data_IF_527603606650
#
_entry.id   IF_527603606650
#
_cell.length_a   1.000
_cell.length_b   1.000
_cell.length_c   1.000
_cell.angle_alpha   90.00
_cell.angle_beta   90.00
_cell.angle_gamma   90.00
#
_symmetry.space_group_name_H-M   'P 1'
#
loop_
_entity.id
_entity.type
_entity.pdbx_description
1 polymer ?
#
# COMPACT_ATOMS: atom_id res chain seq x y z
N UNK A 1 -21.93 2.91 -2.83
CA UNK A 1 -21.17 2.11 -1.76
C UNK A 1 -21.93 2.09 -0.80
N UNK A 2 -22.62 1.18 -0.09
CA UNK A 2 -22.77 0.70 1.62
C UNK A 2 -21.67 1.06 2.24
N UNK A 3 -21.55 1.73 3.43
CA UNK A 3 -20.76 1.40 4.71
C UNK A 3 -20.42 0.14 4.63
N UNK A 4 -19.26 -0.95 5.32
CA UNK A 4 -19.64 -2.24 5.19
C UNK A 4 -19.66 -2.83 6.86
N UNK A 5 -19.82 -3.67 6.68
CA UNK A 5 -20.39 -4.46 8.53
C UNK A 5 -19.46 -4.05 8.79
N UNK A 6 -18.35 -3.97 9.00
CA UNK A 6 -17.27 -3.81 9.69
C UNK A 6 -16.32 -2.95 9.22
N UNK A 7 -16.30 -1.55 9.61
CA UNK A 7 -16.26 -0.79 9.30
C UNK A 7 -15.25 0.19 9.87
N UNK A 8 -14.54 -0.47 10.81
CA UNK A 8 -13.37 -0.12 12.31
C UNK A 8 -12.18 0.19 11.40
N UNK A 9 -11.92 -0.33 10.09
CA UNK A 9 -10.85 0.61 9.80
C UNK A 9 -10.62 1.94 9.47
N UNK A 10 -12.39 1.68 8.38
CA UNK A 10 -12.21 3.17 7.99
C UNK A 10 -12.63 4.40 8.78
N UNK A 11 -13.00 3.99 10.23
CA UNK A 11 -13.42 4.87 11.04
C UNK A 11 -12.08 5.19 11.68
N UNK A 12 -11.22 4.36 11.72
CA UNK A 12 -9.63 4.64 12.84
C UNK A 12 -9.06 5.48 11.79
N UNK A 13 -9.11 5.39 10.21
CA UNK A 13 -8.42 6.32 9.61
C UNK A 13 -8.78 7.81 9.86
N UNK A 14 -10.36 7.65 9.67
CA UNK A 14 -11.20 8.92 9.68
C UNK A 14 -10.67 9.45 11.44
N UNK A 15 -9.97 8.83 12.21
CA UNK A 15 -9.99 9.08 13.71
C UNK A 15 -11.43 8.88 14.16
N UNK A 16 -11.75 8.35 13.95
CA UNK A 16 -13.38 8.51 14.68
C UNK A 16 -13.09 6.75 15.49
N UNK A 17 -13.70 7.01 16.90
CA UNK A 17 -13.99 6.27 17.68
C UNK A 17 -14.04 5.07 17.18
N UNK A 18 -13.22 4.10 18.16
CA UNK A 18 -13.29 2.22 17.45
C UNK A 18 -13.68 1.40 19.05
N UNK A 19 -13.82 0.28 18.58
CA UNK A 19 -13.82 -1.06 19.53
C UNK A 19 -12.74 -1.59 20.17
N UNK A 20 -12.19 -1.83 18.94
CA UNK A 20 -10.84 -2.55 19.09
C UNK A 20 -9.94 -1.58 17.70
N UNK A 21 -8.47 -2.03 18.01
CA UNK A 21 -7.69 -1.14 17.05
C UNK A 21 -7.77 -2.69 15.77
N UNK A 22 -7.93 -1.89 14.04
CA UNK A 22 -7.80 -2.50 13.43
C UNK A 22 -6.98 -3.29 12.71
N UNK A 23 -6.94 -4.00 12.24
CA UNK A 23 -5.45 -4.90 11.88
C UNK A 23 -5.85 -5.52 10.19
N UNK A 24 -4.89 -5.31 9.25
CA UNK A 24 -4.77 -5.89 7.92
C UNK A 24 -3.33 -5.98 7.55
N UNK A 25 -2.76 -6.40 6.93
CA UNK A 25 -1.46 -6.78 6.66
C UNK A 25 -1.07 -6.58 5.05
N UNK A 26 0.17 -5.71 5.10
CA UNK A 26 0.67 -5.69 3.76
C UNK A 26 1.17 -7.17 3.07
N UNK A 27 0.77 -7.09 2.02
CA UNK A 27 1.13 -9.34 0.97
C UNK A 27 0.90 -10.23 1.83
N UNK A 28 -1.35 -9.54 2.81
CA UNK A 28 -1.80 -10.91 3.28
C UNK A 28 -2.18 -11.78 2.24
N UNK A 29 -2.49 -11.43 0.84
CA UNK A 29 -2.58 -12.49 -0.20
C UNK A 29 -1.12 -12.66 -0.63
N UNK A 30 -0.62 -13.50 -0.70
CA UNK A 30 1.14 -13.86 -1.23
C UNK A 30 1.30 -15.20 -0.53
N UNK A 31 3.15 -15.80 -0.83
CA UNK A 31 3.82 -17.32 -1.28
C UNK A 31 3.72 -17.52 0.69
N UNK A 32 3.33 -17.06 1.46
CA UNK A 32 3.37 -17.56 3.09
C UNK A 32 1.95 -18.67 3.04
N UNK A 33 1.07 -18.27 2.63
CA UNK A 33 -0.08 -19.03 2.06
C UNK A 33 0.06 -20.30 1.23
N UNK A 34 0.00 -21.86 1.29
CA UNK A 34 -0.25 -22.66 0.11
C UNK A 34 -0.90 -22.25 -0.54
N UNK A 35 -2.21 -22.23 -0.10
CA UNK A 35 -2.95 -21.80 -0.84
C UNK A 35 -3.29 -20.64 -2.17
N UNK A 36 -2.67 -19.53 -1.72
CA UNK A 36 -2.02 -18.56 -2.98
C UNK A 36 -1.18 -18.90 -4.18
N UNK A 37 -0.47 -20.19 -3.53
CA UNK A 37 0.59 -21.04 -4.23
C UNK A 37 0.41 -21.77 -5.23
N UNK A 38 -1.10 -22.63 -4.72
CA UNK A 38 -1.99 -23.06 -5.75
C UNK A 38 -2.39 -21.84 -7.18
N UNK A 39 -3.19 -21.40 -6.25
CA UNK A 39 -3.84 -20.08 -7.55
C UNK A 39 -2.48 -19.97 -8.49
N UNK A 40 -1.87 -19.24 -7.53
CA UNK A 40 -0.68 -18.94 -8.51
C UNK A 40 -0.04 -19.90 -9.45
N UNK A 41 -0.15 -21.15 -8.95
CA UNK A 41 0.66 -22.13 -10.49
C UNK A 41 -0.61 -22.52 -11.21
N UNK A 42 -1.75 -22.18 -10.96
CA UNK A 42 -2.76 -22.32 -11.80
C UNK A 42 -2.79 -20.83 -13.02
N UNK A 43 -2.47 -20.11 -12.36
CA UNK A 43 -2.72 -19.05 -13.40
C UNK A 43 -0.78 -18.97 -14.36
N UNK A 44 -0.19 -19.91 -13.80
CA UNK A 44 0.63 -19.75 -14.91
C UNK A 44 1.66 -18.66 -14.69
N UNK A 45 1.52 -17.62 -14.15
CA UNK A 45 2.18 -16.66 -14.24
C UNK A 45 2.33 -15.57 -13.41
N UNK A 46 2.81 -15.00 -12.24
CA UNK A 46 2.63 -13.93 -11.91
C UNK A 46 1.25 -12.81 -12.57
N UNK A 47 2.11 -12.51 -13.79
CA UNK A 47 1.37 -11.68 -14.35
C UNK A 47 -0.13 -11.82 -15.07
N UNK A 48 -0.31 -12.97 -15.25
CA UNK A 48 -1.87 -13.59 -15.60
C UNK A 48 -2.61 -13.43 -14.44
N UNK A 49 -2.01 -13.98 -13.06
CA UNK A 49 -2.73 -14.01 -12.26
C UNK A 49 -3.14 -12.82 -11.47
N UNK A 50 -2.59 -11.20 -11.83
CA UNK A 50 -2.80 -9.92 -11.80
C UNK A 50 -4.02 -10.09 -12.81
N UNK A 51 -3.97 -10.38 -14.13
CA UNK A 51 -4.65 -9.87 -15.38
C UNK A 51 -6.05 -10.60 -15.01
N UNK A 52 -6.01 -11.46 -14.13
CA UNK A 52 -7.52 -12.28 -14.52
C UNK A 52 -8.42 -11.93 -12.81
N UNK A 53 -9.03 -11.17 -13.42
CA UNK A 53 -10.54 -10.73 -11.98
C UNK A 53 -10.57 -11.91 -10.84
N UNK A 54 -11.20 -12.74 -11.39
CA UNK A 54 -11.69 -14.13 -10.99
C UNK A 54 -10.24 -14.66 -9.92
N UNK A 55 -9.36 -14.81 -10.66
CA UNK A 55 -7.91 -14.94 -10.14
C UNK A 55 -7.45 -14.15 -8.75
N UNK A 56 -7.45 -13.11 -9.23
CA UNK A 56 -7.31 -12.14 -8.22
C UNK A 56 -8.15 -11.80 -6.98
N UNK A 57 -9.56 -11.75 -7.44
CA UNK A 57 -10.45 -11.90 -6.45
C UNK A 57 -10.40 -13.20 -5.54
N UNK A 58 -10.10 -14.44 -6.04
CA UNK A 58 -9.52 -15.66 -5.56
C UNK A 58 -8.46 -15.67 -4.67
N UNK A 59 -7.26 -14.86 -4.66
CA UNK A 59 -6.69 -14.69 -3.62
C UNK A 59 -6.65 -13.86 -3.01
N UNK A 60 -7.69 -12.42 -2.90
CA UNK A 60 -7.44 -11.42 -2.05
C UNK A 60 -8.41 -11.65 -0.71
N UNK A 61 -9.35 -12.83 -1.30
CA UNK A 61 -10.34 -13.81 -0.42
C UNK A 61 -9.62 -14.16 0.51
N UNK A 62 -8.60 -14.81 0.01
CA UNK A 62 -7.98 -16.30 0.37
C UNK A 62 -8.08 -16.15 2.16
N UNK A 63 -6.84 -15.09 2.37
CA UNK A 63 -6.57 -14.35 3.97
C UNK A 63 -7.46 -13.68 4.81
N UNK A 64 -8.85 -13.24 4.39
CA UNK A 64 -10.23 -13.34 5.10
C UNK A 64 -10.68 -14.51 5.55
N UNK A 65 -10.57 -15.60 4.74
CA UNK A 65 -11.21 -16.90 5.46
C UNK A 65 -9.98 -17.48 6.54
N UNK A 66 -8.92 -17.42 6.60
CA UNK A 66 -7.81 -17.70 7.36
C UNK A 66 -7.44 -17.13 8.69
N UNK A 67 -7.66 -15.62 8.41
CA UNK A 67 -7.33 -14.38 9.49
C UNK A 67 -8.67 -13.48 9.41
N UNK A 68 -8.90 -12.85 10.76
CA UNK A 68 -10.16 -12.04 11.25
C UNK A 68 -9.87 -10.95 10.66
N UNK A 69 -9.19 -10.10 9.93
CA UNK A 69 -8.94 -9.04 8.84
C UNK A 69 -9.99 -8.01 9.16
N UNK A 70 -9.22 -6.69 9.39
CA UNK A 70 -10.78 -5.92 9.39
C UNK A 70 -10.50 -5.05 8.05
N UNK A 71 -9.84 -5.44 7.09
CA UNK A 71 -9.82 -5.08 5.97
C UNK A 71 -9.14 -5.95 4.73
N UNK A 72 -9.68 -5.73 3.32
CA UNK A 72 -9.29 -6.57 2.02
C UNK A 72 -8.26 -5.55 1.41
N UNK A 73 -7.12 -5.89 0.27
CA UNK A 73 -6.52 -5.08 -0.41
C UNK A 73 -6.63 -6.08 -1.92
N UNK A 74 -6.98 -4.88 -2.84
CA UNK A 74 -6.71 -5.64 -4.11
C UNK A 74 -5.67 -6.38 -4.35
N UNK A 75 -5.71 -7.49 -4.86
CA UNK A 75 -4.40 -8.33 -5.42
C UNK A 75 -4.50 -7.48 -6.78
N UNK A 76 -2.81 -6.79 -6.58
CA UNK A 76 -2.25 -6.02 -8.02
C UNK A 76 -0.57 -6.18 -8.16
N UNK A 77 -0.02 -5.80 -8.74
CA UNK A 77 1.03 -5.06 -8.88
C UNK A 77 1.57 -3.65 -9.07
N UNK A 78 2.34 -3.24 -8.77
CA UNK A 78 2.23 -1.63 -7.97
C UNK A 78 2.83 -1.18 -10.40
N UNK A 79 3.61 -2.23 -11.25
CA UNK A 79 4.12 -1.81 -12.05
C UNK A 79 3.21 -1.88 -13.21
N UNK A 80 1.78 -2.74 -13.04
CA UNK A 80 0.46 -2.34 -13.80
C UNK A 80 0.51 -0.86 -14.44
N UNK A 81 1.15 0.08 -13.70
CA UNK A 81 0.87 1.21 -14.20
C UNK A 81 1.63 1.84 -15.39
N UNK A 82 3.27 1.39 -15.36
CA UNK A 82 4.10 1.21 -16.35
C UNK A 82 4.04 0.21 -17.18
N UNK A 83 3.23 -0.85 -17.05
CA UNK A 83 3.40 -1.87 -18.49
C UNK A 83 2.40 -0.91 -19.08
N UNK A 84 0.94 -0.42 -18.42
CA UNK A 84 -0.24 0.17 -19.26
C UNK A 84 0.31 1.46 -19.87
N UNK A 85 1.86 1.95 -19.71
CA UNK A 85 2.64 2.99 -20.33
C UNK A 85 3.63 2.47 -21.79
N UNK A 86 3.20 1.12 -21.73
CA UNK A 86 4.08 0.33 -23.38
C UNK A 86 5.07 0.18 -22.92
N UNK A 87 5.98 -0.13 -21.80
CA UNK A 87 7.37 -0.02 -21.40
C UNK A 87 7.88 -2.00 -21.34
N UNK A 88 6.66 -2.40 -21.26
CA UNK A 88 6.59 -3.96 -21.82
C UNK A 88 7.28 -4.88 -20.26
N UNK A 89 6.01 -5.14 -19.39
CA UNK A 89 6.30 -5.48 -17.85
C UNK A 89 6.55 -7.12 -17.96
N UNK A 90 7.75 -7.89 -17.96
CA UNK A 90 7.61 -9.26 -17.48
C UNK A 90 7.90 -9.92 -16.08
N UNK A 91 8.02 -10.91 -16.01
CA UNK A 91 8.54 -11.21 -14.76
C UNK A 91 10.11 -12.72 -15.10
N UNK A 92 11.42 -12.51 -14.77
CA UNK A 92 11.73 -13.40 -14.88
C UNK A 92 11.88 -14.32 -13.33
N UNK A 93 11.96 -15.55 -13.87
CA UNK A 93 12.09 -16.33 -11.94
C UNK A 93 13.32 -16.32 -11.44
N UNK A 94 13.27 -16.07 -10.61
CA UNK A 94 14.36 -15.84 -9.66
C UNK A 94 14.80 -14.32 -9.13
N UNK A 95 14.65 -13.67 -10.83
CA UNK A 95 15.37 -11.93 -10.75
C UNK A 95 14.41 -11.12 -10.20
N UNK A 96 12.89 -11.75 -10.88
CA UNK A 96 11.89 -10.61 -10.18
C UNK A 96 11.37 -9.49 -11.65
N UNK A 97 10.75 -8.54 -11.44
CA UNK A 97 9.92 -7.62 -12.71
C UNK A 97 11.25 -7.30 -13.06
N UNK A 98 10.91 -7.07 -14.55
CA UNK A 98 11.99 -6.70 -15.67
C UNK A 98 11.08 -5.69 -16.84
N UNK A 99 11.28 -4.48 -17.29
CA UNK A 99 10.91 -3.81 -18.82
C UNK A 99 12.45 -4.02 -19.80
N UNK A 100 11.25 -4.03 -20.91
CA UNK A 100 11.74 -4.63 -21.87
C UNK A 100 12.27 -3.20 -23.01
N UNK A 101 11.97 -2.25 -22.26
CA UNK A 101 11.40 -0.76 -23.03
C UNK A 101 11.85 0.38 -21.78
N UNK A 102 13.24 0.11 -20.79
CA UNK A 102 13.66 1.09 -20.08
C UNK A 102 13.26 2.92 -20.50
N UNK A 103 12.92 3.78 -19.45
CA UNK A 103 13.70 5.25 -19.69
C UNK A 103 14.90 5.63 -19.47
N UNK A 104 15.51 5.15 -20.94
CA UNK A 104 16.73 5.45 -20.81
C UNK A 104 17.00 6.95 -21.66
N UNK A 105 16.25 7.04 -23.19
CA UNK A 105 16.58 8.14 -23.95
C UNK A 105 15.75 8.71 -23.77
N UNK A 106 16.06 10.46 -24.26
CA UNK A 106 15.17 11.51 -23.96
C UNK A 106 14.26 11.58 -24.96
N UNK A 107 14.42 11.24 -26.21
CA UNK A 107 12.62 11.15 -27.00
C UNK A 107 11.54 10.25 -26.32
N UNK A 108 11.92 9.05 -25.63
CA UNK A 108 11.11 8.02 -25.00
C UNK A 108 10.91 8.85 -23.80
N UNK A 109 11.62 9.20 -23.23
CA UNK A 109 10.96 10.28 -21.87
C UNK A 109 9.90 11.18 -22.50
N UNK A 110 10.00 11.94 -23.25
CA UNK A 110 9.45 12.83 -23.73
C UNK A 110 8.21 12.42 -24.36
N UNK A 111 8.01 11.43 -25.06
CA UNK A 111 7.03 10.92 -25.79
C UNK A 111 5.90 9.81 -24.35
N UNK A 112 6.59 9.98 -23.35
CA UNK A 112 5.79 9.23 -22.47
C UNK A 112 4.47 9.60 -22.04
N UNK A 113 3.44 9.13 -22.24
CA UNK A 113 1.89 9.15 -21.62
C UNK A 113 1.51 8.65 -20.85
N UNK A 114 0.03 9.57 -19.87
CA UNK A 114 -0.35 8.41 -19.28
C UNK A 114 -1.90 7.91 -19.39
N UNK A 115 -2.09 6.39 -19.20
CA UNK A 115 -2.62 5.75 -20.20
C UNK A 115 -4.26 5.50 -19.15
N UNK A 116 -4.89 5.81 -20.22
CA UNK A 116 -6.99 5.53 -19.73
C UNK A 116 -6.69 4.48 -18.81
N UNK A 117 -6.92 4.19 -17.68
CA UNK A 117 -7.43 3.19 -17.14
C UNK A 117 -8.44 2.52 -17.29
N UNK A 118 -9.03 2.80 -18.13
CA UNK A 118 -10.43 2.23 -18.51
C UNK A 118 -10.53 1.01 -20.14
N UNK A 119 -9.02 1.74 -20.45
CA UNK A 119 -8.77 0.92 -21.55
C UNK A 119 -7.43 -0.59 -21.25
N UNK A 120 -6.43 0.39 -21.23
CA UNK A 120 -5.16 -0.93 -20.39
C UNK A 120 -5.14 -1.13 -19.03
N UNK A 121 -6.38 -0.54 -18.53
CA UNK A 121 -5.87 -1.40 -17.06
C UNK A 121 -7.59 -1.91 -16.68
N UNK A 122 -7.97 -2.12 -17.42
CA UNK A 122 -9.57 -2.81 -17.12
C UNK A 122 -9.57 -3.94 -16.22
N UNK A 123 -8.88 -4.70 -16.49
CA UNK A 123 -8.49 -5.85 -15.70
C UNK A 123 -8.41 -5.59 -14.27
N UNK A 124 -8.04 -4.08 -13.83
CA UNK A 124 -7.92 -4.17 -12.92
C UNK A 124 -9.52 -3.57 -11.95
N UNK A 125 -9.79 -2.56 -12.73
CA UNK A 125 -10.91 -2.27 -12.49
C UNK A 125 -12.10 -3.50 -12.18
N UNK A 126 -11.99 -4.24 -12.86
CA UNK A 126 -13.08 -5.46 -13.43
C UNK A 126 -12.55 -6.46 -11.99
N UNK A 127 -11.32 -6.70 -11.67
CA UNK A 127 -10.21 -7.00 -10.00
C UNK A 127 -11.71 -6.81 -9.18
N UNK A 128 -11.36 -5.13 -8.59
CA UNK A 128 -12.25 -4.17 -7.64
C UNK A 128 -13.77 -4.67 -7.38
N UNK A 129 -14.46 -4.53 -8.58
CA UNK A 129 -15.66 -4.74 -8.74
C UNK A 129 -16.16 -5.95 -8.49
N UNK A 130 -15.21 -7.07 -8.78
CA UNK A 130 -15.32 -8.74 -8.54
C UNK A 130 -14.92 -8.76 -7.04
N UNK A 131 -13.92 -8.10 -6.27
CA UNK A 131 -13.55 -8.58 -5.01
C UNK A 131 -14.74 -7.94 -3.85
N UNK A 132 -15.08 -6.55 -4.60
CA UNK A 132 -15.93 -5.97 -3.73
C UNK A 132 -17.49 -6.83 -3.49
N UNK A 133 -18.00 -7.19 -4.75
CA UNK A 133 -18.93 -7.80 -4.94
C UNK A 133 -18.85 -9.36 -4.05
N UNK A 134 -17.73 -9.73 -4.21
CA UNK A 134 -17.35 -11.05 -3.27
C UNK A 134 -17.51 -10.59 -2.29
N UNK A 135 -16.93 -9.93 -1.56
CA UNK A 135 -16.79 -9.51 -0.34
C UNK A 135 -18.00 -9.40 0.65
N UNK A 136 -18.94 -9.05 -0.60
CA UNK A 136 -20.43 -9.03 -0.01
C UNK A 136 -20.80 -8.44 2.02
N UNK A 137 -20.26 -7.03 1.30
CA UNK A 137 -20.30 -5.95 2.51
C UNK A 137 -19.54 -6.48 4.05
N UNK A 138 -18.50 -7.29 3.90
CA UNK A 138 -18.20 -7.93 5.26
C UNK A 138 -17.07 -6.52 5.63
N UNK A 139 -15.88 -6.60 5.30
CA UNK A 139 -14.99 -5.67 5.16
C UNK A 139 -14.63 -4.88 4.05
N UNK A 140 -14.20 -2.93 4.62
CA UNK A 140 -13.56 -2.55 3.48
C UNK A 140 -12.64 -3.05 2.56
N UNK A 141 -12.74 -2.40 0.86
CA UNK A 141 -11.47 -2.83 -0.13
C UNK A 141 -10.71 -1.48 -0.10
N UNK A 142 -9.31 -2.12 -0.09
CA UNK A 142 -8.29 -1.02 0.11
C UNK A 142 -7.61 -1.31 -1.69
N UNK A 143 -7.92 -0.05 -2.76
CA UNK A 143 -7.00 -0.26 -3.64
C UNK A 143 -5.89 0.64 -3.98
N UNK A 144 -4.71 -0.07 -4.26
CA UNK A 144 -3.58 1.16 -4.39
C UNK A 144 -2.89 1.33 -5.93
N UNK A 145 -1.74 1.86 -5.46
CA UNK A 145 -0.90 1.99 -6.64
C UNK A 145 1.02 2.16 -5.99
N UNK A 146 2.19 2.32 -7.06
CA UNK A 146 3.21 2.64 -6.20
C UNK A 146 3.12 4.26 -6.68
N UNK A 147 3.94 4.74 -5.47
CA UNK A 147 4.44 6.77 -5.97
C UNK A 147 4.92 6.36 -6.98
N UNK A 148 4.55 7.99 -7.61
CA UNK A 148 5.38 8.28 -9.09
C UNK A 148 7.19 8.13 -8.79
N UNK A 149 7.77 8.53 -7.80
CA UNK A 149 9.40 8.02 -7.56
C UNK A 149 9.49 6.58 -7.73
N UNK A 150 8.76 6.23 -6.85
CA UNK A 150 8.94 4.12 -6.81
C UNK A 150 8.30 3.64 -8.39
N UNK A 151 7.73 4.36 -8.98
CA UNK A 151 7.58 3.75 -10.41
C UNK A 151 8.68 4.22 -11.01
N UNK A 152 9.06 5.25 -11.04
CA UNK A 152 10.22 5.87 -12.22
C UNK A 152 11.25 5.01 -11.84
N UNK A 153 11.63 4.71 -10.39
CA UNK A 153 12.92 3.55 -10.60
C UNK A 153 13.07 2.61 -11.24
N UNK A 154 11.84 1.60 -10.68
CA UNK A 154 11.64 0.44 -12.13
C UNK A 154 11.64 1.40 -13.99
N UNK A 155 10.88 1.94 -13.68
CA UNK A 155 11.23 2.70 -15.15
C UNK A 155 11.91 3.15 -15.78
N UNK A 156 13.16 3.80 -15.08
CA UNK A 156 14.81 3.95 -15.73
C UNK A 156 15.58 3.09 -15.78
N UNK A 157 15.52 2.06 -14.24
CA UNK A 157 16.14 1.07 -13.95
C UNK A 157 16.20 -0.27 -15.18
N UNK A 158 14.97 -0.51 -15.25
CA UNK A 158 14.42 -1.34 -16.05
C UNK A 158 14.00 -2.56 -15.33
N UNK A 159 14.06 -2.15 -13.81
CA UNK A 159 13.64 -3.35 -12.86
C UNK A 159 13.80 -3.36 -11.22
N UNK A 160 14.19 -4.42 -10.37
CA UNK A 160 14.85 -4.04 -9.00
C UNK A 160 16.27 -3.15 -9.10
N UNK A 161 16.82 -2.64 -8.15
CA UNK A 161 17.67 -2.22 -8.32
C UNK A 161 18.16 -1.81 -6.78
N UNK A 162 19.97 -2.60 -6.15
CA UNK A 162 19.94 -2.13 -5.17
C UNK A 162 20.12 -0.98 -4.14
N UNK A 163 20.42 -0.22 -5.38
CA UNK A 163 21.34 1.33 -5.04
C UNK A 163 20.42 2.40 -5.77
N UNK A 164 19.71 1.97 -7.17
CA UNK A 164 19.07 3.23 -8.37
C UNK A 164 20.42 4.21 -8.49
N UNK A 165 21.44 3.68 -9.10
CA UNK A 165 22.22 4.47 -9.43
C UNK A 165 22.00 5.56 -10.89
N UNK A 166 20.63 4.80 -11.77
CA UNK A 166 20.90 5.61 -12.96
C UNK A 166 20.01 6.80 -13.24
N UNK A 167 18.80 6.19 -12.29
CA UNK A 167 17.45 7.34 -11.66
C UNK A 167 18.29 8.40 -10.96
N UNK A 168 19.33 7.94 -10.18
CA UNK A 168 19.71 8.81 -9.05
C UNK A 168 20.64 9.69 -9.84
N UNK A 169 21.63 8.94 -10.83
CA UNK A 169 21.75 10.00 -12.26
C UNK A 169 21.14 10.94 -12.42
N UNK A 170 20.14 10.36 -13.02
CA UNK A 170 19.16 11.42 -13.92
C UNK A 170 18.74 12.49 -12.96
N UNK A 171 18.29 12.37 -11.55
CA UNK A 171 18.04 13.35 -10.84
C UNK A 171 18.61 14.28 -10.75
N UNK A 172 20.44 13.84 -10.61
CA UNK A 172 21.12 15.06 -10.80
C UNK A 172 21.38 15.86 -11.37
N UNK A 173 21.86 15.23 -12.95
CA UNK A 173 22.32 15.65 -14.04
C UNK A 173 21.49 15.83 -14.80
N UNK A 174 19.75 15.47 -14.85
CA UNK A 174 18.86 15.93 -15.76
C UNK A 174 17.43 15.88 -15.20
N UNK A 175 17.04 16.91 -14.12
CA UNK A 175 16.41 16.89 -13.57
C UNK A 175 15.21 17.28 -14.39
N UNK A 176 15.24 17.78 -15.14
CA UNK A 176 14.16 18.29 -15.96
C UNK A 176 13.22 16.79 -16.89
N UNK A 177 14.24 15.76 -17.14
CA UNK A 177 13.45 14.66 -17.77
C UNK A 177 13.33 13.87 -16.40
N UNK A 178 13.81 13.92 -14.98
CA UNK A 178 13.02 13.33 -14.22
C UNK A 178 11.82 13.79 -13.83
N UNK A 179 11.38 14.95 -13.95
CA UNK A 179 10.33 15.84 -13.39
C UNK A 179 9.08 15.47 -14.88
N UNK A 180 9.79 15.57 -15.72
CA UNK A 180 8.75 14.83 -16.69
C UNK A 180 8.02 13.47 -16.64
N UNK A 181 9.06 12.77 -16.18
CA UNK A 181 8.48 10.63 -15.71
C UNK A 181 7.35 10.86 -14.45
N UNK A 182 8.11 11.72 -13.62
CA UNK A 182 7.13 12.05 -12.33
C UNK A 182 5.79 12.76 -12.56
N UNK A 183 5.51 13.42 -13.52
CA UNK A 183 4.35 14.30 -13.89
C UNK A 183 3.57 13.50 -14.29
N UNK A 184 3.92 12.41 -15.76
CA UNK A 184 3.14 12.16 -16.51
C UNK A 184 2.69 10.66 -15.38
N UNK A 185 3.66 10.42 -14.87
CA UNK A 185 3.35 8.92 -13.67
C UNK A 185 2.23 9.29 -12.61
N UNK A 186 2.66 10.68 -11.97
CA UNK A 186 1.34 11.39 -11.03
C UNK A 186 0.04 11.68 -11.88
N UNK A 187 -0.13 12.01 -13.01
CA UNK A 187 -1.39 11.75 -14.09
C UNK A 187 -2.06 10.68 -14.01
N UNK A 188 -1.12 9.61 -14.28
CA UNK A 188 -1.59 8.09 -14.26
C UNK A 188 -1.95 7.48 -13.20
N UNK A 189 -1.53 7.68 -12.34
CA UNK A 189 -1.58 6.65 -10.48
C UNK A 189 -2.63 7.68 -10.56
N UNK A 190 -3.39 9.04 -10.64
CA UNK A 190 -4.00 9.57 -10.36
C UNK A 190 -5.22 9.13 -10.60
N UNK A 191 -4.98 9.34 -11.98
CA UNK A 191 -6.35 8.58 -13.30
C UNK A 191 -6.35 6.83 -12.53
N UNK A 192 -5.91 6.34 -12.36
CA UNK A 192 -5.71 4.84 -12.01
C UNK A 192 -6.38 4.58 -10.66
N UNK A 193 -6.15 5.66 -9.92
CA UNK A 193 -6.64 5.00 -8.10
C UNK A 193 -8.04 5.97 -8.37
N UNK A 194 -8.31 6.76 -9.11
CA UNK A 194 -10.19 7.70 -9.09
C UNK A 194 -10.64 6.00 -9.75
N UNK A 195 -10.51 5.78 -11.22
CA UNK A 195 -11.40 4.54 -11.48
C UNK A 195 -10.94 3.03 -10.63
N UNK A 196 -10.58 3.04 -9.74
CA UNK A 196 -10.49 1.88 -8.10
C UNK A 196 -11.58 2.62 -7.64
N UNK A 197 -11.38 3.56 -7.41
CA UNK A 197 -12.27 4.02 -6.18
C UNK A 197 -13.72 4.33 -6.96
N UNK A 198 -13.91 4.31 -8.10
CA UNK A 198 -15.02 4.04 -8.65
C UNK A 198 -15.49 2.85 -9.41
N UNK A 199 -15.01 2.15 -9.20
CA UNK A 199 -15.34 0.31 -9.26
C UNK A 199 -15.49 -0.01 -8.20
N UNK A 200 -14.85 0.76 -6.85
CA UNK A 200 -15.36 -0.11 -5.56
C UNK A 200 -14.56 -0.14 -4.41
N UNK A 201 -13.21 0.41 -4.56
CA UNK A 201 -12.31 0.77 -3.50
C UNK A 201 -13.08 1.73 -2.43
N UNK A 202 -13.04 1.45 -1.06
CA UNK A 202 -13.40 2.17 -0.08
C UNK A 202 -12.22 3.09 0.45
N UNK A 203 -11.00 2.43 0.41
CA UNK A 203 -9.82 3.47 0.91
C UNK A 203 -8.71 3.35 -0.01
N UNK A 204 -7.76 4.30 -0.47
CA UNK A 204 -7.22 4.00 -1.01
C UNK A 204 -5.10 3.90 -0.47
N UNK A 205 -4.22 3.34 -0.95
CA UNK A 205 -2.96 3.53 -0.64
C UNK A 205 -1.89 3.92 -1.55
N UNK A 206 -0.62 4.75 -0.85
CA UNK A 206 0.13 4.94 -2.14
C UNK A 206 1.54 4.82 -1.69
N UNK A 207 1.87 3.81 -2.17
CA UNK A 207 3.08 2.49 -1.61
C UNK A 207 4.28 3.45 -2.43
N UNK A 208 5.34 4.44 -1.73
CA UNK A 208 6.53 4.90 -1.47
C UNK A 208 7.23 4.50 -1.24
N UNK A 209 7.65 3.18 -1.97
CA UNK A 209 8.66 2.59 -1.12
C UNK A 209 10.13 2.83 -1.21
N UNK A 210 10.69 3.30 -2.39
CA UNK A 210 11.78 3.60 -2.41
C UNK A 210 11.79 5.11 -1.93
N UNK A 211 10.66 6.01 -1.72
CA UNK A 211 11.01 7.19 -1.68
C UNK A 211 11.94 7.70 0.02
N UNK A 212 12.19 6.53 0.92
CA UNK A 212 13.45 6.72 1.63
C UNK A 212 14.59 6.80 1.47
N UNK A 213 15.38 6.17 -0.24
CA UNK A 213 16.43 6.11 -0.61
C UNK A 213 17.09 7.74 -1.13
N UNK A 214 16.01 8.41 -0.91
CA UNK A 214 16.62 9.96 -1.49
C UNK A 214 17.05 10.59 -0.07
N UNK A 215 17.96 11.84 -0.46
CA UNK A 215 18.04 12.68 0.55
C UNK A 215 16.77 13.34 0.84
N UNK A 216 16.90 14.01 2.10
CA UNK A 216 15.83 15.20 2.52
C UNK A 216 15.36 15.94 1.39
N UNK A 217 16.25 17.03 0.65
CA UNK A 217 15.75 17.54 -0.24
C UNK A 217 15.59 17.01 -1.39
N UNK A 218 16.28 15.99 -2.06
CA UNK A 218 15.52 15.17 -3.29
C UNK A 218 14.25 14.53 -2.85
N UNK A 219 13.60 14.08 -1.29
CA UNK A 219 12.75 13.64 -1.87
C UNK A 219 11.66 14.67 -1.39
N UNK A 220 11.98 16.16 -1.11
CA UNK A 220 10.54 16.69 -1.18
C UNK A 220 10.77 17.99 -2.48
N UNK A 221 11.63 17.55 -3.30
CA UNK A 221 11.65 17.85 -5.18
C UNK A 221 11.06 16.71 -5.78
N UNK A 222 11.20 15.55 -5.41
CA UNK A 222 11.17 14.58 -6.61
C UNK A 222 9.97 13.46 -6.10
N UNK A 223 9.67 13.22 -5.07
CA UNK A 223 8.67 12.50 -4.23
C UNK A 223 7.40 13.64 -4.14
N UNK A 224 8.11 14.12 -2.58
CA UNK A 224 6.71 14.43 -2.12
C UNK A 224 5.35 15.55 -2.87
N UNK A 225 5.77 16.29 -4.09
CA UNK A 225 5.17 17.12 -4.97
C UNK A 225 3.96 16.31 -5.78
N UNK A 226 4.74 15.40 -6.06
CA UNK A 226 3.90 14.15 -6.64
C UNK A 226 2.51 13.44 -6.02
N UNK A 227 3.15 13.29 -4.84
CA UNK A 227 2.12 12.77 -3.77
C UNK A 227 1.39 13.45 -3.19
N UNK A 228 1.67 14.54 -3.07
CA UNK A 228 0.46 15.86 -2.78
C UNK A 228 -0.03 16.27 -3.97
N UNK A 229 0.42 15.73 -5.68
CA UNK A 229 -0.82 16.44 -6.55
C UNK A 229 -1.52 14.90 -6.56
N UNK A 230 -1.19 13.64 -6.28
CA UNK A 230 -2.28 12.71 -6.30
C UNK A 230 -3.36 12.55 -5.13
N UNK A 231 -3.02 13.16 -3.96
CA UNK A 231 -3.82 13.29 -2.87
C UNK A 231 -4.75 14.37 -3.26
N UNK A 232 -4.48 15.12 -3.67
CA UNK A 232 -5.28 16.50 -4.03
C UNK A 232 -6.09 15.98 -5.06
N UNK A 233 -5.96 15.06 -5.63
CA UNK A 233 -7.21 14.71 -7.09
C UNK A 233 -8.11 13.47 -6.57
N UNK A 234 -7.29 13.10 -5.67
CA UNK A 234 -8.57 11.56 -5.61
C UNK A 234 -10.28 11.83 -5.81
N UNK A 235 -10.72 11.20 -5.82
CA UNK A 235 -12.31 11.13 -5.38
C UNK A 235 -12.66 10.90 -3.48
N UNK A 236 -12.50 12.06 -2.87
CA UNK A 236 -12.68 11.68 -1.57
C UNK A 236 -13.95 11.35 -1.09
N UNK A 237 -15.36 11.56 -2.10
CA UNK A 237 -16.63 11.17 -1.46
C UNK A 237 -17.10 9.88 -2.73
N UNK A 238 -17.73 9.09 -2.05
CA UNK A 238 -18.47 8.34 -3.17
C UNK A 238 -19.68 7.43 -2.51
N UNK A 239 -20.88 7.83 -3.19
CA UNK A 239 -22.22 7.40 -2.99
C UNK A 239 -22.21 7.72 -1.34
N UNK A 240 -21.90 8.95 -1.08
CA UNK A 240 -22.10 9.33 0.61
C UNK A 240 -21.21 9.48 1.92
N UNK A 241 -20.17 8.34 1.13
CA UNK A 241 -19.02 7.36 2.26
C UNK A 241 -17.64 8.56 1.15
N UNK A 242 -16.77 8.84 2.74
CA UNK A 242 -15.80 9.33 2.47
C UNK A 242 -14.64 8.34 2.08
N UNK A 243 -13.44 8.50 1.03
CA UNK A 243 -12.74 7.86 0.57
C UNK A 243 -11.64 7.78 1.07
N UNK A 244 -10.68 7.34 2.36
CA UNK A 244 -9.81 7.83 2.86
C UNK A 244 -8.31 6.94 2.43
N UNK A 245 -7.43 8.08 2.06
CA UNK A 245 -5.98 7.80 1.35
C UNK A 245 -4.96 8.00 2.67
N UNK A 246 -3.88 6.89 2.65
CA UNK A 246 -2.88 6.16 2.78
C UNK A 246 -1.33 6.42 2.16
N UNK A 247 -1.11 7.20 2.53
CA UNK A 247 0.13 7.25 1.93
C UNK A 247 1.68 6.78 3.13
N UNK A 248 2.20 5.68 2.21
CA UNK A 248 3.86 4.75 2.85
C UNK A 248 4.96 5.35 1.91
N UNK A 249 5.70 5.98 2.38
CA UNK A 249 7.20 6.15 2.36
C UNK A 249 8.29 5.13 3.40
N UNK A 250 8.35 4.48 3.36
CA UNK A 250 9.54 3.32 3.59
C UNK A 250 10.45 4.21 4.23
N UNK A 251 10.92 4.31 5.20
CA UNK A 251 11.91 5.06 5.59
C UNK A 251 11.83 6.78 5.84
N UNK A 252 10.71 7.15 5.50
CA UNK A 252 9.72 8.07 5.26
C UNK A 252 10.03 8.96 6.66
N UNK A 253 9.95 7.79 7.92
CA UNK A 253 9.85 8.42 9.70
C UNK A 253 10.72 9.99 9.67
N UNK A 254 11.58 10.73 9.06
CA UNK A 254 11.98 12.04 9.11
C UNK A 254 10.85 13.16 8.61
N UNK A 255 10.36 12.60 7.58
CA UNK A 255 9.74 13.44 6.95
C UNK A 255 7.89 13.17 7.33
N UNK A 256 7.65 12.78 8.35
CA UNK A 256 6.01 12.27 8.65
C UNK A 256 5.54 14.21 8.47
N UNK A 257 5.80 15.19 9.11
CA UNK A 257 5.20 16.46 9.15
C UNK A 257 5.14 16.99 7.94
N UNK A 258 5.60 16.63 6.34
CA UNK A 258 5.81 17.24 5.58
C UNK A 258 4.75 16.27 4.86
N UNK A 259 5.22 14.97 5.24
CA UNK A 259 3.60 13.85 4.73
C UNK A 259 2.30 14.50 5.05
N UNK A 260 2.25 14.49 6.71
CA UNK A 260 1.44 14.87 6.46
C UNK A 260 0.41 16.05 5.92
N UNK A 261 0.78 17.08 5.73
CA UNK A 261 0.73 18.78 5.28
C UNK A 261 0.44 18.57 3.66
N UNK A 262 0.36 16.97 3.47
CA UNK A 262 -0.08 16.80 2.00
C UNK A 262 -1.21 16.48 1.76
N UNK A 263 -2.76 16.13 2.74
CA UNK A 263 -3.34 15.78 3.10
C UNK A 263 -4.14 14.73 3.01
N UNK A 264 -3.57 13.71 3.43
CA UNK A 264 -3.55 11.85 3.27
C UNK A 264 -4.65 11.66 4.56
N UNK A 265 -5.03 11.20 5.00
CA UNK A 265 -5.68 10.72 6.34
C UNK A 265 -5.15 9.67 6.70
N UNK A 266 -3.95 9.30 6.50
CA UNK A 266 -3.48 8.51 7.33
C UNK A 266 -1.74 8.36 6.47
N UNK A 267 -0.98 8.35 7.15
CA UNK A 267 0.72 7.71 6.94
C UNK A 267 1.03 6.35 7.70
N UNK A 268 1.37 5.57 6.70
CA UNK A 268 2.14 4.43 7.17
C UNK A 268 3.31 4.86 7.37
N UNK A 269 3.84 3.41 8.59
CA UNK A 269 5.26 3.84 9.14
C UNK A 269 5.49 2.28 8.92
N UNK A 270 7.07 2.36 9.02
CA UNK A 270 7.87 0.90 9.20
C UNK A 270 8.54 0.96 10.45
N UNK A 271 9.41 0.10 11.36
CA UNK A 271 9.72 -0.23 12.14
C UNK A 271 11.00 0.66 12.78
N UNK A 272 11.25 1.40 11.39
CA UNK A 272 13.06 2.39 12.39
C UNK A 272 12.54 3.76 12.82
N UNK A 273 10.81 3.73 12.97
CA UNK A 273 10.45 5.03 14.10
C UNK A 273 9.87 4.21 15.03
N UNK A 274 9.53 4.69 16.09
CA UNK A 274 8.54 4.40 17.06
C UNK A 274 7.34 5.16 17.21
N UNK A 275 6.39 4.30 17.28
CA UNK A 275 4.72 4.66 16.62
C UNK A 275 4.25 6.08 17.95
N UNK A 276 4.83 5.74 19.09
CA UNK A 276 4.33 6.83 19.76
C UNK A 276 4.96 8.05 19.51
N UNK A 277 5.94 8.13 19.07
CA UNK A 277 6.65 9.35 19.09
C UNK A 277 6.25 9.90 17.71
N UNK A 278 6.12 8.90 16.36
CA UNK A 278 5.35 9.32 15.19
C UNK A 278 4.04 10.08 15.62
N UNK A 279 3.07 9.39 16.95
CA UNK A 279 2.15 10.41 17.18
C UNK A 279 2.09 11.43 17.97
N UNK A 280 3.20 11.51 18.44
CA UNK A 280 3.10 12.79 18.64
C UNK A 280 3.82 14.25 18.41
N UNK A 281 4.23 13.45 16.89
CA UNK A 281 4.59 14.30 16.10
C UNK A 281 3.31 14.60 15.09
N UNK A 282 2.40 13.80 14.92
CA UNK A 282 1.62 13.81 13.24
C UNK A 282 0.00 13.51 14.17
N UNK A 283 -0.02 13.09 15.15
CA UNK A 283 -1.45 12.26 15.28
C UNK A 283 -2.39 12.86 15.51
N UNK A 284 -2.25 14.41 15.26
CA UNK A 284 -3.63 15.64 15.91
C UNK A 284 -4.06 15.51 14.20
N UNK A 285 -2.97 15.53 13.45
CA UNK A 285 -3.18 15.97 12.24
C UNK A 285 -3.85 14.72 11.14
N UNK A 286 -3.10 13.33 11.42
CA UNK A 286 -3.77 12.38 10.35
C UNK A 286 -3.86 11.40 11.35
N UNK A 287 -3.97 9.77 10.61
CA UNK A 287 -4.17 8.36 11.82
C UNK A 287 -2.89 7.92 11.34
N UNK A 288 -1.95 6.56 12.36
CA UNK A 288 -1.13 6.22 11.31
C UNK A 288 -1.23 4.31 11.60
N UNK A 289 -0.57 4.02 10.49
CA UNK A 289 -0.83 2.74 10.36
C UNK A 289 0.32 2.29 9.98
N UNK A 290 0.69 0.97 10.77
CA UNK A 290 2.03 -0.04 11.32
C UNK A 290 2.18 -0.18 12.67
N UNK A 291 3.11 -0.37 13.49
CA UNK A 291 4.47 -0.39 12.45
C UNK A 291 5.51 -1.69 12.43
N UNK A 292 5.01 -3.12 13.14
CA UNK A 292 5.92 -4.22 13.47
C UNK A 292 6.67 -4.23 12.37
N UNK A 293 7.58 -4.77 12.58
CA UNK A 293 8.92 -5.11 11.33
C UNK A 293 8.87 -6.22 11.47
N UNK A 294 7.97 -7.08 9.93
CA UNK A 294 7.77 -8.36 9.54
C UNK A 294 8.50 -9.57 9.80
N UNK A 295 10.13 -9.54 10.54
CA UNK A 295 10.83 -10.50 10.89
C UNK A 295 10.60 -10.85 12.29
N UNK A 296 9.83 -10.05 13.15
CA UNK A 296 9.08 -10.71 14.08
C UNK A 296 8.66 -11.97 13.89
N UNK A 297 7.22 -12.19 12.74
CA UNK A 297 6.77 -13.01 12.20
C UNK A 297 7.34 -14.74 12.41
N UNK A 298 8.76 -14.61 12.53
CA UNK A 298 9.52 -15.61 12.67
C UNK A 298 9.75 -16.05 14.02
N UNK A 299 9.79 -15.17 14.78
CA UNK A 299 9.61 -15.38 16.30
C UNK A 299 8.62 -16.32 16.75
N UNK A 300 8.42 -17.24 18.18
CA UNK A 300 7.27 -17.71 18.83
C UNK A 300 5.73 -16.78 18.62
N UNK A 301 4.75 -17.76 19.03
CA UNK A 301 4.11 -17.01 18.82
C UNK A 301 3.48 -15.71 20.14
N UNK A 302 4.51 -16.37 21.14
CA UNK A 302 3.94 -15.53 22.81
C UNK A 302 5.18 -14.63 22.43
N UNK A 303 6.07 -13.82 21.55
CA UNK A 303 7.47 -13.07 20.98
C UNK A 303 6.48 -12.05 19.97
N UNK A 304 5.45 -12.96 19.41
CA UNK A 304 4.77 -12.41 18.41
C UNK A 304 3.80 -11.25 18.95
N UNK A 305 2.88 -11.88 20.13
CA UNK A 305 1.85 -10.96 21.27
C UNK A 305 2.58 -9.97 21.69
N UNK A 306 4.06 -10.65 22.22
CA UNK A 306 4.69 -8.92 23.00
C UNK A 306 4.73 -8.07 22.04
N UNK A 307 5.55 -8.47 20.85
CA UNK A 307 5.84 -7.13 20.04
C UNK A 307 4.49 -6.44 19.70
N UNK A 308 3.59 -7.14 19.44
CA UNK A 308 2.26 -6.34 19.25
C UNK A 308 1.69 -6.00 20.12
N UNK A 309 1.85 -6.48 21.35
CA UNK A 309 1.36 -5.40 22.23
C UNK A 309 2.18 -3.89 22.66
N UNK A 310 3.61 -4.39 22.48
CA UNK A 310 4.60 -2.77 22.96
C UNK A 310 4.07 -2.17 21.56
N UNK A 311 4.11 -2.26 20.39
CA UNK A 311 3.90 -1.53 19.41
C UNK A 311 2.01 -0.47 20.00
N UNK A 312 0.99 -1.14 20.26
CA UNK A 312 -0.14 -1.09 20.77
C UNK A 312 0.03 -0.10 22.26
N UNK A 313 1.40 -0.30 22.57
CA UNK A 313 1.13 0.34 24.29
C UNK A 313 2.14 1.57 24.11
N UNK A 314 2.90 1.79 22.94
CA UNK A 314 3.79 2.80 22.42
C UNK A 314 2.58 3.50 21.32
N UNK A 315 1.69 3.23 20.95
CA UNK A 315 0.65 4.25 20.55
C UNK A 315 -0.27 5.08 21.25
N UNK A 316 -0.39 3.85 22.46
CA UNK A 316 -1.25 4.11 23.53
C UNK A 316 -2.79 4.00 23.95
N UNK A 317 -3.40 3.99 24.82
CA UNK A 317 -4.96 3.69 25.41
C UNK A 317 -5.81 4.57 24.23
N UNK A 318 -5.38 5.20 22.97
CA UNK A 318 -6.40 6.19 22.49
C UNK A 318 -7.12 5.10 21.40
N UNK A 319 -8.59 5.44 21.68
CA UNK A 319 -9.85 4.64 20.88
C UNK A 319 -9.90 4.83 19.92
N UNK A 320 -8.64 5.93 18.84
CA UNK A 320 -9.09 5.65 17.51
C UNK A 320 -7.83 6.25 17.02
N UNK A 321 -7.37 6.35 15.55
CA UNK A 321 -6.51 7.15 14.75
C UNK A 321 -4.97 6.06 14.58
N UNK A 322 -5.16 5.15 14.80
CA UNK A 322 -4.60 3.79 14.72
C UNK A 322 -5.05 2.79 13.36
N UNK A 323 -4.31 2.03 12.76
CA UNK A 323 -4.37 0.86 11.83
C UNK A 323 -2.95 0.39 11.75
N UNK A 324 -2.94 -0.81 12.84
CA UNK A 324 -2.17 -1.85 12.70
C UNK A 324 -1.89 -2.45 12.01
N UNK A 325 -0.36 -2.75 11.04
CA UNK A 325 0.16 -3.03 10.53
C UNK A 325 1.30 -3.79 10.95
N UNK A 326 2.20 -4.83 9.41
CA UNK A 326 3.46 -4.26 9.79
C UNK A 326 3.77 -3.32 8.88
N UNK A 327 5.63 -2.93 9.26
CA UNK A 327 6.00 -1.82 8.42
C UNK A 327 6.82 -2.11 7.25
N UNK A 328 5.88 -3.52 6.75
CA UNK A 328 6.47 -3.36 5.37
C UNK A 328 5.91 -4.82 4.79
N UNK A 329 5.58 -5.69 3.82
CA UNK A 329 4.94 -7.09 3.60
C UNK A 329 5.51 -8.31 3.99
N UNK A 330 4.82 -8.98 4.17
CA UNK A 330 4.83 -10.36 4.70
C UNK A 330 5.50 -11.37 3.96
N UNK A 331 6.74 -11.99 4.61
CA UNK A 331 7.72 -12.49 4.29
C UNK A 331 6.85 -14.04 3.67
N UNK A 332 7.62 -14.33 2.60
CA UNK A 332 7.18 -15.67 1.91
C UNK A 332 7.68 -17.13 2.86
N UNK A 333 8.48 -16.86 3.81
CA UNK A 333 8.87 -18.15 4.75
C UNK A 333 7.79 -17.61 6.52
N UNK A 334 7.03 -16.66 6.20
CA UNK A 334 6.43 -16.77 7.37
C UNK A 334 5.64 -17.69 7.74
N UNK A 335 5.68 -18.40 8.37
CA UNK A 335 4.21 -19.96 9.29
C UNK A 335 3.26 -19.22 8.89
N UNK A 336 2.46 -19.60 8.15
CA UNK A 336 1.06 -18.60 8.73
C UNK A 336 0.05 -18.81 9.77
N UNK A 337 0.26 -19.79 11.17
CA UNK A 337 0.14 -19.95 12.40
C UNK A 337 0.56 -18.47 13.03
N UNK A 338 1.49 -17.91 12.78
CA UNK A 338 2.12 -16.85 13.58
C UNK A 338 1.37 -15.58 13.11
N UNK A 339 0.81 -15.80 11.81
CA UNK A 339 0.23 -14.36 11.05
C UNK A 339 -1.47 -14.67 12.21
N UNK A 340 -1.76 -15.34 12.14
CA UNK A 340 -3.16 -15.93 13.16
C UNK A 340 -3.00 -15.49 14.89
N UNK A 341 -1.47 -15.43 15.08
CA UNK A 341 -1.52 -15.27 16.27
C UNK A 341 -0.87 -14.01 16.80
N UNK A 342 -0.36 -12.92 15.46
CA UNK A 342 -0.68 -11.65 15.26
C UNK A 342 -1.78 -11.05 15.45
N UNK A 343 -3.03 -11.47 14.73
CA UNK A 343 -4.04 -10.85 14.63
C UNK A 343 -4.84 -11.40 15.66
N UNK A 344 -4.84 -12.41 16.50
CA UNK A 344 -5.42 -12.31 17.66
C UNK A 344 -4.70 -11.47 18.97
N UNK A 345 -3.62 -11.49 18.99
CA UNK A 345 -3.05 -10.56 19.86
C UNK A 345 -3.02 -9.02 19.86
N UNK A 346 -3.67 -8.76 18.42
CA UNK A 346 -3.85 -7.12 18.67
C UNK A 346 -4.97 -7.19 18.55
N UNK A 347 -6.31 -7.54 18.70
CA UNK A 347 -7.13 -7.75 18.58
C UNK A 347 -7.57 -7.96 19.99
N UNK A 348 -7.66 -8.61 20.30
CA UNK A 348 -7.16 -8.75 22.49
C UNK A 348 -6.81 -7.72 23.23
N UNK A 349 -5.56 -7.04 22.64
CA UNK A 349 -5.11 -6.06 23.81
C UNK A 349 -5.49 -4.85 23.27
N UNK A 350 -5.68 -4.60 22.06
CA UNK A 350 -6.85 -3.18 21.43
C UNK A 350 -7.55 -3.29 22.35
N UNK A 351 -8.87 -4.43 22.59
CA UNK A 351 -9.93 -4.37 23.90
C UNK A 351 -9.38 -3.81 25.04
N UNK A 352 -8.67 -4.60 25.41
CA UNK A 352 -8.29 -4.36 26.78
C UNK A 352 -7.77 -3.08 27.42
N UNK A 353 -7.18 -2.11 26.25
CA UNK A 353 -6.68 -0.98 26.47
C UNK A 353 -7.65 -0.01 26.39
N UNK A 354 -8.84 -0.45 25.75
CA UNK A 354 -10.14 0.58 25.58
C UNK A 354 -10.85 0.98 27.36
N UNK A 355 -11.09 -0.82 27.52
CA UNK A 355 -11.54 -1.23 28.54
C UNK A 355 -11.33 -0.33 29.97
N UNK A 356 -9.92 -0.17 29.76
CA UNK A 356 -9.16 0.61 30.56
C UNK A 356 -9.33 1.99 31.01
N UNK A 357 -9.61 2.05 29.82
CA UNK A 357 -9.87 4.32 29.96
C UNK A 357 -11.20 4.52 29.97
N UNK A 358 -12.28 3.77 29.78
CA UNK A 358 -13.53 3.43 30.00
C UNK A 358 -13.52 4.74 32.12
#
# INVERSE_FOLDING_TARGET
MTRPCNDTFLRALLKEPTEYTPVWLMRQAGRYLPEYCETRRRAGSFLQLCKSPAMACEVTLQPLTRYNLDAAILFSDILTVPDAMGLGLYFTDGEGPRFERPLREEWAIRDLTAPDPWDHLRYVMDAVAEIRRALNNTVPLIGFSGSPYTLACYMVEGGASSDYRRIKGMLYDRPDLLHRILSVTADAVSAYLNAQIESGAQAVMIFDSWGGSLSAAAYQEFSLPYLRRIVGSLIRKRAGEYVPSIVFTKGGGLWLESIADIGCDAIGLDWMIDIGDARRRVGQRVALQGNLDPGVLFASPDRIAAEARSVLDSYGPYNTGHVFNLGHGISQFTPPENVAALVDAVHTHSRLLRIKNE
#
